data_IF_189123742743
#
_entry.id   IF_189123742743
#
_cell.length_a   1.000
_cell.length_b   1.000
_cell.length_c   1.000
_cell.angle_alpha   90.00
_cell.angle_beta   90.00
_cell.angle_gamma   90.00
#
_symmetry.space_group_name_H-M   'P 1'
#
loop_
_entity.id
_entity.type
_entity.pdbx_description
1 polymer ?
#
# COMPACT_ATOMS: atom_id res chain seq x y z
N UNK A 1 16.07 -17.98 2.92
CA UNK A 1 16.14 -17.07 2.97
C UNK A 1 15.00 -15.91 2.40
N UNK A 2 14.17 -15.68 3.52
CA UNK A 2 12.82 -14.98 3.17
C UNK A 2 12.76 -13.69 2.54
N UNK A 3 12.22 -13.65 1.59
CA UNK A 3 12.25 -12.23 1.12
C UNK A 3 11.08 -11.43 2.03
N UNK A 4 12.33 -10.60 2.78
CA UNK A 4 11.73 -9.94 3.77
C UNK A 4 10.68 -8.78 2.77
N UNK A 5 9.36 -8.58 3.46
CA UNK A 5 8.51 -7.52 2.77
C UNK A 5 9.48 -6.40 3.67
N UNK A 6 10.19 -5.84 2.90
CA UNK A 6 10.71 -4.83 2.75
C UNK A 6 10.64 -3.51 2.24
N UNK A 7 8.92 -3.10 3.05
CA UNK A 7 8.38 -1.75 2.85
C UNK A 7 9.95 -0.74 3.00
N UNK A 8 10.17 0.22 2.41
CA UNK A 8 11.39 1.10 2.13
C UNK A 8 11.25 2.06 3.38
N UNK A 9 10.76 1.80 4.52
CA UNK A 9 10.59 2.42 5.67
C UNK A 9 11.02 3.68 5.67
N UNK A 10 12.27 3.60 5.56
CA UNK A 10 13.40 5.09 5.56
C UNK A 10 12.81 6.15 4.07
N UNK A 11 12.43 5.54 3.47
CA UNK A 11 11.69 6.73 2.13
C UNK A 11 10.14 7.17 2.62
N UNK A 12 9.34 6.51 3.57
CA UNK A 12 8.18 6.93 4.04
C UNK A 12 8.99 8.28 5.48
N UNK A 13 9.48 7.88 6.31
CA UNK A 13 10.38 8.76 7.09
C UNK A 13 10.65 9.95 6.12
N UNK A 14 11.38 9.96 5.37
CA UNK A 14 12.13 10.94 4.45
C UNK A 14 11.00 11.69 3.63
N UNK A 15 9.82 10.92 3.00
CA UNK A 15 9.05 11.48 2.24
C UNK A 15 7.95 12.48 3.63
N UNK A 16 7.62 12.02 4.70
CA UNK A 16 7.05 12.67 5.40
C UNK A 16 7.71 14.04 6.55
N UNK A 17 8.90 13.45 6.73
CA UNK A 17 9.82 14.22 7.36
C UNK A 17 10.12 15.41 6.70
N UNK A 18 10.37 15.63 4.87
CA UNK A 18 11.28 16.60 4.53
C UNK A 18 10.66 16.69 3.16
N UNK A 19 10.48 15.25 2.05
CA UNK A 19 9.45 15.72 1.13
C UNK A 19 8.06 16.72 0.75
N UNK A 20 7.59 15.95 2.23
CA UNK A 20 5.99 16.63 1.66
C UNK A 20 5.96 18.41 2.44
N UNK A 21 6.94 18.16 4.18
CA UNK A 21 6.98 19.34 4.39
C UNK A 21 7.98 20.58 3.64
N UNK A 22 8.64 20.00 2.45
CA UNK A 22 9.26 21.00 1.64
C UNK A 22 8.72 21.78 0.74
N UNK A 23 7.68 20.63 0.19
CA UNK A 23 6.83 21.15 -0.70
C UNK A 23 5.51 22.27 0.00
N UNK A 24 4.78 21.97 1.49
CA UNK A 24 3.73 22.80 2.10
C UNK A 24 5.02 24.14 2.35
N UNK A 25 6.24 23.70 2.53
CA UNK A 25 6.91 25.68 2.77
C UNK A 25 6.54 26.31 1.37
N UNK A 26 7.26 25.75 0.68
CA UNK A 26 7.31 26.33 -1.07
C UNK A 26 5.67 26.82 -1.32
N UNK A 27 4.84 26.30 -1.13
CA UNK A 27 3.63 26.51 -1.32
C UNK A 27 2.87 27.68 -0.18
N UNK A 28 3.29 27.41 1.17
CA UNK A 28 3.65 28.55 1.88
C UNK A 28 3.95 30.09 1.60
N UNK A 29 5.26 29.94 0.53
CA UNK A 29 5.86 31.32 0.03
C UNK A 29 4.87 31.48 -1.08
N UNK A 30 4.32 30.95 -1.37
CA UNK A 30 3.65 31.36 -3.02
C UNK A 30 2.49 32.42 -1.91
N UNK A 31 1.59 31.76 -1.03
CA UNK A 31 0.64 32.12 -0.52
C UNK A 31 1.04 33.35 0.17
N UNK A 32 2.13 33.78 0.64
CA UNK A 32 2.25 34.97 1.59
C UNK A 32 2.61 35.86 0.67
N UNK A 33 3.37 35.74 -1.03
CA UNK A 33 3.52 36.54 -2.09
C UNK A 33 2.21 36.79 -2.69
N UNK A 34 1.02 35.94 -2.16
CA UNK A 34 -0.19 36.22 -3.21
C UNK A 34 -0.87 37.03 -2.06
N UNK A 35 -0.45 37.33 -0.93
CA UNK A 35 -1.08 37.85 0.34
C UNK A 35 -0.64 39.42 0.40
N UNK A 36 0.58 39.75 0.02
CA UNK A 36 1.01 41.18 -0.13
C UNK A 36 0.39 41.72 -1.45
N UNK A 37 0.33 41.20 -2.45
CA UNK A 37 0.16 41.47 -3.59
C UNK A 37 -1.71 42.10 -3.36
N UNK A 38 -2.57 40.85 -3.04
CA UNK A 38 -3.87 41.43 -2.66
C UNK A 38 -3.75 42.89 -1.46
N UNK A 39 -3.01 42.75 -0.68
CA UNK A 39 -3.08 44.06 0.00
C UNK A 39 -2.81 44.74 -0.62
N UNK A 40 -1.52 45.43 -1.51
CA UNK A 40 -0.95 46.27 -2.37
C UNK A 40 -2.80 46.67 -3.20
N UNK A 41 -3.59 45.83 -4.09
CA UNK A 41 -4.35 45.37 -4.46
C UNK A 41 -5.30 46.59 -3.79
N UNK A 42 -5.62 46.00 -2.60
CA UNK A 42 -6.53 46.49 -1.78
C UNK A 42 -6.83 48.22 -1.59
N UNK A 43 -5.05 48.26 -1.18
CA UNK A 43 -5.03 49.89 -1.23
C UNK A 43 -5.06 50.62 -2.30
N UNK A 44 -4.40 50.41 -3.34
CA UNK A 44 -5.26 50.67 -4.95
C UNK A 44 -6.87 51.00 -5.21
N UNK A 45 -7.55 49.83 -4.44
CA UNK A 45 -9.05 49.95 -4.98
C UNK A 45 -9.27 51.09 -3.95
N UNK A 46 -9.33 50.85 -3.01
CA UNK A 46 -9.69 51.98 -2.02
C UNK A 46 -9.10 53.48 -2.53
N UNK A 47 -8.59 53.76 -2.92
CA UNK A 47 -7.91 55.09 -3.50
C UNK A 47 -8.66 55.31 -4.93
N UNK A 48 -8.95 53.83 -5.86
CA UNK A 48 -9.40 54.49 -7.05
C UNK A 48 -11.13 54.82 -7.01
N UNK A 49 -11.84 54.52 -5.21
CA UNK A 49 -12.95 54.84 -5.51
C UNK A 49 -14.10 53.24 -5.62
N UNK A 50 -13.16 52.15 -5.49
CA UNK A 50 -13.91 50.90 -5.38
C UNK A 50 -14.45 50.74 -6.59
N UNK A 51 -13.87 50.26 -7.59
CA UNK A 51 -14.38 49.75 -8.95
C UNK A 51 -14.98 48.44 -9.06
N UNK A 52 -16.00 47.89 -9.71
CA UNK A 52 -17.06 46.51 -9.56
C UNK A 52 -15.48 45.82 -9.94
N UNK A 53 -14.67 45.63 -11.10
CA UNK A 53 -13.95 44.88 -11.48
C UNK A 53 -12.57 44.73 -10.24
N UNK A 54 -12.35 45.58 -9.57
CA UNK A 54 -11.15 45.55 -8.93
C UNK A 54 -11.66 44.54 -7.46
N UNK A 55 -13.02 44.73 -7.31
CA UNK A 55 -13.78 43.67 -6.09
C UNK A 55 -14.00 42.45 -6.59
N UNK A 56 -14.03 42.22 -7.61
CA UNK A 56 -14.07 40.70 -8.08
C UNK A 56 -12.92 40.22 -8.09
N UNK A 57 -11.84 41.22 -8.61
CA UNK A 57 -10.37 40.47 -8.46
C UNK A 57 -9.99 40.54 -6.98
N UNK A 58 -9.66 41.09 -6.18
CA UNK A 58 -9.97 41.13 -4.83
C UNK A 58 -10.30 39.85 -4.06
N UNK A 59 -11.86 39.47 -4.20
CA UNK A 59 -12.40 38.05 -3.91
C UNK A 59 -11.81 36.88 -4.39
N UNK A 60 -11.49 37.26 -5.86
CA UNK A 60 -10.37 35.94 -6.56
C UNK A 60 -9.43 35.43 -5.61
N UNK A 61 -8.58 36.69 -5.87
CA UNK A 61 -7.49 36.60 -4.83
C UNK A 61 -7.70 35.78 -3.58
N UNK A 62 -8.60 36.28 -3.01
CA UNK A 62 -8.88 35.61 -1.24
C UNK A 62 -9.31 34.81 -1.78
N UNK A 63 -9.99 34.24 -2.57
CA UNK A 63 -10.42 32.79 -2.53
C UNK A 63 -9.04 31.83 -3.17
N UNK A 64 -8.37 32.17 -3.72
CA UNK A 64 -7.12 31.48 -4.09
C UNK A 64 -6.11 31.56 -2.80
N UNK A 65 -5.63 32.69 -2.27
CA UNK A 65 -5.26 32.45 -0.78
C UNK A 65 -5.56 31.51 0.20
N UNK A 66 -6.96 31.08 0.21
CA UNK A 66 -7.58 30.45 1.20
C UNK A 66 -7.37 29.15 0.37
N UNK A 67 -7.46 28.45 -0.69
CA UNK A 67 -7.69 27.52 -1.59
C UNK A 67 -5.67 27.14 -0.94
N UNK A 68 -4.78 27.78 -1.38
CA UNK A 68 -3.24 27.63 -0.73
C UNK A 68 -3.09 27.57 0.51
N UNK A 69 -3.54 27.73 1.53
CA UNK A 69 -3.52 27.68 2.96
C UNK A 69 -4.67 26.36 3.53
N UNK A 70 -5.42 25.80 2.54
CA UNK A 70 -5.73 24.94 3.01
C UNK A 70 -5.30 23.77 2.17
N UNK A 71 -4.43 23.56 0.67
CA UNK A 71 -3.65 22.96 0.64
C UNK A 71 -2.36 22.14 1.28
N UNK A 72 -1.19 23.62 1.99
CA UNK A 72 -0.71 23.39 2.93
C UNK A 72 -0.92 22.88 3.92
N UNK A 73 -2.06 23.11 4.81
CA UNK A 73 -2.64 22.29 5.86
C UNK A 73 -3.02 20.80 5.70
N UNK A 74 -3.46 20.29 4.38
CA UNK A 74 -3.44 19.07 3.79
C UNK A 74 -1.94 18.13 3.47
N UNK A 75 -1.25 19.29 2.91
CA UNK A 75 0.00 18.71 3.02
C UNK A 75 1.06 18.19 4.33
N UNK A 76 0.48 19.00 5.18
CA UNK A 76 1.07 18.68 6.77
C UNK A 76 0.00 17.59 7.57
N UNK A 77 -1.26 17.35 7.11
CA UNK A 77 -1.73 16.36 7.09
C UNK A 77 -1.62 14.97 6.98
N UNK A 78 -1.03 15.24 5.29
CA UNK A 78 -0.61 13.76 5.30
C UNK A 78 0.96 13.43 5.84
N UNK A 79 2.08 14.58 5.49
CA UNK A 79 3.22 14.18 6.39
C UNK A 79 2.99 13.45 7.56
N UNK A 80 2.22 13.85 8.47
CA UNK A 80 1.65 13.12 9.85
C UNK A 80 1.39 11.96 9.90
N UNK A 81 0.33 11.94 8.79
CA UNK A 81 -0.27 10.42 8.47
C UNK A 81 0.72 9.76 8.18
N UNK A 82 1.73 9.62 6.87
CA UNK A 82 2.73 9.15 6.45
C UNK A 82 3.80 8.56 7.78
N UNK A 83 3.62 9.63 8.87
CA UNK A 83 4.93 9.39 9.97
C UNK A 83 3.96 8.18 10.86
N UNK A 84 2.77 8.66 10.85
CA UNK A 84 1.90 7.38 11.61
C UNK A 84 2.02 6.02 11.17
N UNK A 85 1.97 5.93 9.66
CA UNK A 85 2.00 4.93 8.80
C UNK A 85 3.25 3.94 9.08
N UNK A 86 4.49 4.49 8.89
CA UNK A 86 5.86 4.93 9.55
C UNK A 86 6.04 4.12 10.90
N UNK A 87 5.21 4.69 11.68
CA UNK A 87 5.24 4.03 13.08
C UNK A 87 4.43 3.20 13.19
N UNK A 88 3.34 2.94 12.68
CA UNK A 88 2.68 1.91 12.70
C UNK A 88 3.04 0.49 12.20
N UNK A 89 4.22 0.64 10.99
CA UNK A 89 5.29 -0.59 10.26
C UNK A 89 6.44 -1.01 11.33
N UNK A 90 6.60 -0.47 11.93
CA UNK A 90 8.38 -0.45 13.45
C UNK A 90 7.34 -1.35 13.77
N UNK A 91 5.95 -0.97 14.79
CA UNK A 91 5.84 -1.43 15.59
C UNK A 91 5.20 -3.18 15.44
N UNK A 92 4.32 -3.00 14.52
CA UNK A 92 4.25 -4.40 13.91
C UNK A 92 5.12 -5.24 13.48
N UNK A 93 5.83 -4.90 13.07
CA UNK A 93 7.07 -5.63 13.05
C UNK A 93 8.07 -6.37 14.38
N UNK A 94 8.08 -5.14 14.95
CA UNK A 94 8.73 -5.54 16.04
C UNK A 94 7.78 -6.48 17.02
N UNK A 95 6.47 -6.66 16.99
CA UNK A 95 5.29 -7.26 17.50
C UNK A 95 5.87 -8.70 17.60
N UNK A 96 5.98 -8.91 15.55
CA UNK A 96 6.14 -9.89 15.03
C UNK A 96 7.45 -10.50 15.39
N UNK A 97 8.02 -9.62 15.27
CA UNK A 97 9.59 -10.80 15.79
C UNK A 97 9.62 -10.86 17.24
N UNK A 98 9.09 -10.45 18.36
CA UNK A 98 8.70 -10.88 19.50
C UNK A 98 8.38 -11.96 19.74
N UNK A 99 7.03 -12.16 19.03
CA UNK A 99 6.20 -13.23 18.95
C UNK A 99 6.85 -14.44 18.28
N UNK A 100 7.44 -14.17 17.43
CA UNK A 100 8.35 -15.70 16.89
C UNK A 100 9.43 -15.84 17.49
N UNK A 101 9.95 -14.72 18.36
CA UNK A 101 11.30 -15.42 19.45
C UNK A 101 10.70 -15.99 20.76
N UNK A 102 9.10 -15.47 20.88
CA UNK A 102 8.45 -16.43 22.18
C UNK A 102 8.09 -18.04 21.52
N UNK A 103 7.60 -17.86 20.74
CA UNK A 103 6.77 -19.55 19.78
C UNK A 103 8.12 -20.11 19.71
N UNK A 104 9.58 -19.76 19.01
CA UNK A 104 10.87 -20.10 18.67
C UNK A 104 11.33 -20.87 20.33
N UNK A 105 10.99 -20.26 21.11
CA UNK A 105 11.45 -20.34 22.36
C UNK A 105 10.76 -21.62 23.28
N UNK A 106 9.63 -21.47 23.12
CA UNK A 106 8.85 -22.33 23.69
C UNK A 106 9.07 -23.92 22.97
N UNK A 107 8.98 -23.67 21.36
CA UNK A 107 8.95 -24.80 20.47
C UNK A 107 10.40 -25.80 20.81
N UNK A 108 11.15 -25.09 20.77
CA UNK A 108 12.49 -26.05 20.93
C UNK A 108 12.64 -27.03 21.73
N UNK A 109 11.58 -26.86 23.62
CA UNK A 109 11.66 -27.77 24.03
C UNK A 109 10.86 -28.48 24.45
N UNK A 110 10.19 -28.79 23.03
CA UNK A 110 8.39 -29.59 22.98
C UNK A 110 8.74 -30.40 21.90
N UNK A 111 9.25 -31.92 22.01
CA UNK A 111 9.25 -32.88 21.11
C UNK A 111 7.93 -32.69 20.24
N UNK A 112 8.15 -32.86 18.85
CA UNK A 112 7.03 -32.48 17.89
C UNK A 112 6.22 -34.01 18.25
N UNK A 113 4.91 -33.97 18.69
CA UNK A 113 4.00 -35.18 19.11
C UNK A 113 3.71 -35.76 17.50
N UNK A 114 4.41 -37.27 17.33
CA UNK A 114 4.52 -37.23 15.75
C UNK A 114 3.12 -38.77 16.41
N UNK A 115 2.14 -38.31 15.49
CA UNK A 115 1.34 -39.14 15.44
C UNK A 115 1.60 -40.66 14.64
N UNK A 116 1.46 -41.60 14.84
CA UNK A 116 1.72 -42.64 14.17
C UNK A 116 1.32 -42.69 13.25
N UNK A 117 1.43 -42.48 11.94
CA UNK A 117 0.52 -42.78 10.60
C UNK A 117 -0.01 -44.50 10.70
N UNK A 118 -1.44 -44.00 10.67
CA UNK A 118 -2.15 -44.97 10.80
C UNK A 118 -1.57 -46.15 9.41
N UNK A 119 -0.82 -47.27 10.19
CA UNK A 119 -0.18 -48.30 9.10
C UNK A 119 -1.11 -48.65 7.81
N UNK A 120 -2.39 -48.46 7.73
CA UNK A 120 -3.45 -49.12 6.62
C UNK A 120 -4.28 -47.29 6.03
N UNK A 121 -3.65 -46.12 5.88
CA UNK A 121 -4.07 -44.95 4.87
C UNK A 121 -3.97 -45.94 3.47
N UNK A 122 -4.86 -46.64 3.01
CA UNK A 122 -5.01 -46.99 2.19
C UNK A 122 -4.65 -46.41 0.96
N UNK A 123 -4.05 -46.88 -0.28
CA UNK A 123 -3.31 -46.14 -1.18
C UNK A 123 -3.96 -45.34 -1.69
N UNK A 124 -3.78 -43.72 -1.78
CA UNK A 124 -4.77 -43.18 -2.74
C UNK A 124 -5.39 -43.28 -4.27
N UNK A 125 -4.52 -44.27 -4.76
CA UNK A 125 -4.73 -45.20 -6.47
C UNK A 125 -5.58 -46.59 -6.00
N UNK A 126 -6.17 -46.33 -4.72
CA UNK A 126 -7.11 -47.42 -4.62
C UNK A 126 -8.23 -46.92 -5.60
N UNK A 127 -9.23 -47.75 -6.10
CA UNK A 127 -10.60 -47.16 -6.40
C UNK A 127 -11.37 -47.16 -5.18
N UNK A 128 -11.82 -45.58 -5.18
CA UNK A 128 -12.36 -45.34 -4.13
C UNK A 128 -13.03 -45.48 -2.89
N UNK A 129 -12.60 -44.25 -1.72
CA UNK A 129 -12.42 -44.79 -0.26
C UNK A 129 -13.72 -44.22 -0.35
N UNK A 130 -14.87 -45.53 0.25
CA UNK A 130 -15.82 -45.62 0.09
C UNK A 130 -16.32 -44.98 1.74
N UNK A 131 -16.56 -43.86 1.40
CA UNK A 131 -17.51 -43.26 3.14
C UNK A 131 -18.63 -43.74 3.12
N UNK A 132 -18.36 -45.10 3.94
CA UNK A 132 -20.07 -45.46 4.60
C UNK A 132 -20.33 -44.72 5.61
N UNK A 133 -21.27 -43.83 5.51
CA UNK A 133 -22.03 -43.08 7.08
C UNK A 133 -22.41 -44.81 8.24
N UNK A 134 -22.33 -44.13 9.20
CA UNK A 134 -23.24 -44.68 10.21
C UNK A 134 -24.36 -45.42 10.08
N UNK A 135 -25.24 -44.68 8.94
CA UNK A 135 -26.55 -45.21 8.23
C UNK A 135 -26.82 -46.12 7.24
N UNK A 136 -25.57 -46.46 6.62
CA UNK A 136 -25.00 -46.82 5.61
C UNK A 136 -25.74 -46.88 4.21
N UNK A 137 -25.61 -45.40 4.39
CA UNK A 137 -26.06 -44.52 2.73
C UNK A 137 -24.61 -44.61 1.97
N UNK A 138 -24.41 -44.92 0.65
CA UNK A 138 -23.71 -44.69 -0.29
C UNK A 138 -24.41 -43.36 -1.31
N UNK A 139 -23.50 -42.80 -1.60
CA UNK A 139 -23.80 -41.70 -2.01
C UNK A 139 -22.29 -41.81 -3.52
N UNK A 140 -22.91 -41.59 -4.81
CA UNK A 140 -22.14 -41.61 -5.74
C UNK A 140 -21.20 -40.16 -5.76
N UNK A 141 -19.71 -40.36 -5.67
CA UNK A 141 -18.79 -39.37 -6.00
C UNK A 141 -18.40 -39.02 -7.20
N UNK A 142 -18.78 -37.92 -7.44
CA UNK A 142 -18.37 -37.62 -8.96
C UNK A 142 -16.87 -37.65 -8.59
N UNK A 143 -15.80 -38.29 -9.65
CA UNK A 143 -14.73 -38.33 -9.43
C UNK A 143 -14.40 -37.09 -10.20
N UNK A 144 -13.75 -35.89 -9.65
CA UNK A 144 -12.80 -35.09 -9.90
C UNK A 144 -11.43 -35.18 -10.72
N UNK A 145 -10.87 -35.43 -11.69
CA UNK A 145 -9.72 -35.80 -11.96
C UNK A 145 -8.62 -34.30 -11.41
N UNK A 146 -7.55 -34.66 -10.56
CA UNK A 146 -6.65 -33.90 -10.08
C UNK A 146 -5.93 -33.25 -11.63
N UNK A 147 -5.88 -33.68 -12.50
CA UNK A 147 -5.25 -33.48 -13.24
C UNK A 147 -5.73 -31.83 -14.33
N UNK A 148 -6.86 -30.72 -13.36
CA UNK A 148 -7.42 -29.83 -13.38
C UNK A 148 -6.09 -28.30 -13.06
N UNK A 149 -5.39 -28.31 -13.69
CA UNK A 149 -4.55 -27.04 -13.44
C UNK A 149 -5.55 -25.89 -13.35
N UNK A 150 -6.00 -25.51 -12.40
CA UNK A 150 -7.10 -24.12 -12.28
C UNK A 150 -6.45 -23.21 -13.45
N UNK A 151 -7.01 -22.70 -14.86
CA UNK A 151 -6.94 -21.76 -15.77
C UNK A 151 -7.03 -20.52 -15.09
N UNK A 152 -5.67 -19.87 -13.92
CA UNK A 152 -5.85 -18.71 -13.50
C UNK A 152 -6.38 -17.66 -14.87
N UNK A 153 -7.55 -16.73 -13.78
CA UNK A 153 -8.90 -15.73 -14.27
C UNK A 153 -7.37 -15.46 -15.52
N UNK A 154 -8.36 -15.23 -16.69
CA UNK A 154 -7.72 -14.49 -18.03
C UNK A 154 -7.59 -12.89 -17.54
N UNK A 155 -7.85 -12.70 -16.65
CA UNK A 155 -8.07 -11.24 -16.40
C UNK A 155 -7.13 -10.90 -15.63
N UNK A 156 -6.53 -11.96 -14.31
CA UNK A 156 -4.78 -11.39 -13.60
C UNK A 156 -3.72 -11.42 -14.52
N UNK A 157 -3.88 -11.80 -16.46
CA UNK A 157 -2.42 -12.26 -16.35
C UNK A 157 -1.89 -11.09 -17.32
N UNK A 158 -2.96 -10.26 -17.52
CA UNK A 158 -2.71 -8.33 -18.17
C UNK A 158 -1.93 -7.67 -16.99
N UNK A 159 -2.58 -7.92 -16.46
CA UNK A 159 -2.63 -6.53 -14.82
C UNK A 159 -1.14 -6.83 -14.25
N UNK A 160 -0.51 -8.45 -13.87
CA UNK A 160 0.28 -8.64 -13.60
C UNK A 160 1.52 -8.39 -14.26
N UNK A 161 1.78 -8.25 -15.70
CA UNK A 161 2.59 -8.02 -16.41
C UNK A 161 2.87 -6.58 -16.37
N UNK A 162 1.82 -5.83 -16.70
CA UNK A 162 1.75 -4.23 -17.05
C UNK A 162 2.84 -3.78 -15.24
N UNK A 163 1.96 -3.99 -14.14
CA UNK A 163 2.30 -3.88 -13.29
C UNK A 163 3.98 -4.08 -12.71
N UNK A 164 4.17 -5.28 -12.73
CA UNK A 164 5.79 -5.93 -12.96
C UNK A 164 6.51 -5.26 -14.04
N UNK A 165 6.36 -4.57 -14.86
CA UNK A 165 7.48 -3.83 -15.89
C UNK A 165 7.25 -2.34 -16.04
N UNK A 166 6.49 -1.69 -15.35
CA UNK A 166 6.36 -1.03 -14.65
C UNK A 166 7.28 -0.43 -13.10
N UNK A 167 7.04 -1.27 -12.25
CA UNK A 167 8.13 -1.45 -10.78
C UNK A 167 9.30 -1.62 -11.49
N UNK A 168 9.90 -2.35 -12.37
CA UNK A 168 11.21 -2.26 -12.72
C UNK A 168 11.77 -0.95 -12.87
N UNK A 169 11.41 -0.05 -13.39
CA UNK A 169 11.83 0.89 -14.03
C UNK A 169 12.16 1.75 -12.73
N UNK A 170 11.02 1.78 -12.10
CA UNK A 170 11.07 2.85 -10.91
C UNK A 170 12.36 2.39 -9.77
N UNK A 171 12.83 0.88 -9.47
CA UNK A 171 13.46 0.44 -9.09
C UNK A 171 15.22 0.16 -8.84
N UNK A 172 15.52 0.84 -10.23
CA UNK A 172 16.71 0.78 -10.87
C UNK A 172 17.43 -0.63 -11.17
N UNK A 173 16.56 -1.56 -10.96
CA UNK A 173 17.28 -2.65 -11.45
C UNK A 173 18.03 -2.62 -12.94
N UNK A 174 18.65 -3.27 -13.29
CA UNK A 174 19.70 -3.70 -14.70
C UNK A 174 18.73 -4.31 -15.65
N UNK A 175 18.51 -3.19 -16.49
CA UNK A 175 17.59 -4.16 -17.79
C UNK A 175 17.83 -5.60 -18.14
N UNK A 176 17.19 -6.62 -17.97
CA UNK A 176 17.15 -8.06 -18.61
C UNK A 176 16.86 -7.89 -20.06
N UNK A 177 18.33 -8.25 -21.07
CA UNK A 177 17.63 -8.08 -22.51
C UNK A 177 17.68 -9.62 -22.85
N UNK A 178 17.14 -10.25 -22.25
CA UNK A 178 16.42 -11.76 -22.95
C UNK A 178 14.61 -11.41 -22.54
N UNK A 179 14.01 -10.40 -22.41
CA UNK A 179 13.10 -10.69 -21.99
C UNK A 179 12.41 -10.27 -23.61
N UNK A 180 13.33 -10.13 -24.17
CA UNK A 180 12.74 -9.85 -26.20
C UNK A 180 12.18 -11.02 -26.77
N UNK A 181 12.91 -12.24 -26.37
CA UNK A 181 12.79 -13.67 -26.97
C UNK A 181 11.78 -14.40 -26.80
N UNK A 182 10.95 -14.26 -26.46
CA UNK A 182 9.16 -14.64 -25.50
C UNK A 182 8.04 -14.58 -26.59
#
# INVERSE_FOLDING_TARGET
>A
MSDEIYVPIVKIYTAARQGIPDQAEELALIGGRLQSIVTTLDVQTAKAGDPPALRDALTIAGNIHDGIRRGVTTLNHAAFALEATGDDYVQSDTQARDEFNQWHGALKGIEPTRTTVPGDVGSPESPGAVLIDPTGHSYPHVIYSSDYDPEAPSEDKSDRDETADEDKSDLGLPYDPTAQYR
#
